data_IF_816156429660
#
_entry.id   IF_816156429660
#
_cell.length_a   1.000
_cell.length_b   1.000
_cell.length_c   1.000
_cell.angle_alpha   90.00
_cell.angle_beta   90.00
_cell.angle_gamma   90.00
#
_symmetry.space_group_name_H-M   'P 1'
#
loop_
_entity.id
_entity.type
_entity.pdbx_description
1 polymer ?
#
# COMPACT_ATOMS: atom_id res chain seq x y z
N UNK A 1 7.75 -21.31 4.12
CA UNK A 1 6.46 -21.10 3.42
C UNK A 1 5.66 -19.74 4.21
N UNK A 2 5.90 -18.96 2.74
CA UNK A 2 5.35 -17.46 2.35
C UNK A 2 4.02 -17.45 2.18
N UNK A 3 3.31 -16.29 2.99
CA UNK A 3 1.95 -15.94 2.98
C UNK A 3 1.78 -14.79 2.73
N UNK A 4 1.12 -14.94 1.15
CA UNK A 4 0.60 -13.89 -0.09
C UNK A 4 -0.94 -13.28 0.50
N UNK A 5 -0.81 -11.93 0.46
CA UNK A 5 -2.38 -11.57 0.41
C UNK A 5 -2.46 -9.99 -0.55
N UNK A 6 -3.48 -10.06 -1.37
CA UNK A 6 -3.71 -8.78 -2.12
C UNK A 6 -4.31 -8.07 -1.64
N UNK A 7 -4.58 -6.66 -1.31
CA UNK A 7 -5.36 -5.85 -0.74
C UNK A 7 -5.51 -4.54 -2.02
N UNK A 8 -7.10 -4.80 -2.74
CA UNK A 8 -7.58 -3.29 -4.06
C UNK A 8 -7.14 -2.04 -2.81
N UNK A 9 -6.67 -1.43 -3.32
CA UNK A 9 -6.87 0.34 -3.08
C UNK A 9 -7.67 0.65 -4.09
N UNK A 10 -8.88 1.53 -3.46
CA UNK A 10 -9.90 2.18 -4.04
C UNK A 10 -9.84 3.34 -4.39
N UNK A 11 -9.45 4.27 -2.74
CA UNK A 11 -9.39 5.57 -2.81
C UNK A 11 -7.74 5.89 -2.42
N UNK A 12 -7.45 6.78 -2.08
CA UNK A 12 -6.43 7.22 -0.93
C UNK A 12 -5.19 7.11 -1.42
N UNK A 13 -4.72 6.37 -2.66
CA UNK A 13 -3.47 6.03 -3.36
C UNK A 13 -2.19 6.59 -2.57
N UNK A 14 -1.70 7.93 -2.64
CA UNK A 14 -0.68 8.98 -2.16
C UNK A 14 -0.69 8.39 -0.71
N UNK A 15 -1.55 8.45 -0.12
CA UNK A 15 -1.92 7.98 1.63
C UNK A 15 -1.12 6.38 1.55
N UNK A 16 -1.45 5.66 0.64
CA UNK A 16 -1.17 3.96 0.49
C UNK A 16 0.48 4.01 0.72
N UNK A 17 0.66 4.69 0.00
CA UNK A 17 2.05 5.03 -1.07
C UNK A 17 3.37 5.67 0.04
N UNK A 18 2.15 6.44 0.80
CA UNK A 18 3.24 7.74 2.07
C UNK A 18 3.21 6.61 2.75
N UNK A 19 2.43 5.27 3.31
CA UNK A 19 2.82 4.92 4.21
C UNK A 19 3.53 3.26 4.23
N UNK A 20 3.58 3.09 2.62
CA UNK A 20 4.66 2.24 2.96
C UNK A 20 6.05 2.49 2.63
N UNK A 21 6.17 3.79 2.10
CA UNK A 21 7.55 3.96 1.86
C UNK A 21 7.83 4.71 3.28
N UNK A 22 7.09 4.65 4.51
CA UNK A 22 7.61 5.67 5.53
C UNK A 22 9.12 5.46 6.00
N UNK A 23 10.38 6.18 6.14
CA UNK A 23 11.62 6.18 6.55
C UNK A 23 11.60 5.83 7.66
N UNK A 24 10.68 5.95 8.81
CA UNK A 24 11.16 5.00 9.93
C UNK A 24 10.93 3.53 9.52
N UNK A 25 10.48 3.17 9.04
CA UNK A 25 10.05 1.65 8.71
C UNK A 25 10.70 1.05 7.48
N UNK A 26 11.47 2.08 6.67
CA UNK A 26 12.18 1.53 5.39
C UNK A 26 13.75 1.37 5.26
N UNK A 27 14.58 2.37 6.94
CA UNK A 27 15.75 2.23 6.65
C UNK A 27 16.14 3.67 5.53
N UNK A 28 15.35 4.82 6.30
CA UNK A 28 15.59 6.28 5.12
C UNK A 28 15.58 6.04 3.45
N UNK A 29 13.79 4.92 3.58
CA UNK A 29 13.78 4.37 2.44
C UNK A 29 14.88 3.91 1.81
N UNK A 30 15.77 3.03 2.16
CA UNK A 30 17.03 2.22 1.34
C UNK A 30 16.47 0.75 1.09
N UNK A 31 14.93 0.41 1.49
CA UNK A 31 14.19 -1.04 1.26
C UNK A 31 13.13 -0.23 0.44
N UNK A 32 13.20 1.02 -0.22
CA UNK A 32 12.26 1.04 -1.06
C UNK A 32 12.69 0.95 -2.54
N UNK A 33 11.97 0.31 -3.42
CA UNK A 33 12.33 0.69 -4.77
C UNK A 33 11.52 0.29 -6.02
N UNK A 34 11.32 1.21 -6.71
CA UNK A 34 10.12 0.96 -7.79
C UNK A 34 10.82 0.45 -9.10
N UNK A 35 9.57 -0.18 -9.81
CA UNK A 35 9.64 -0.49 -11.19
C UNK A 35 8.67 -0.01 -12.51
N UNK A 36 9.42 0.76 -13.58
CA UNK A 36 9.27 1.83 -14.24
C UNK A 36 8.38 2.41 -14.43
N UNK A 37 8.51 2.93 -12.33
CA UNK A 37 7.82 4.21 -12.09
C UNK A 37 8.85 4.56 -10.77
N UNK A 38 9.05 5.49 -10.36
CA UNK A 38 9.68 6.03 -9.28
C UNK A 38 8.39 5.98 -8.18
N UNK A 39 8.87 5.36 -6.71
CA UNK A 39 8.45 5.52 -5.42
C UNK A 39 7.67 6.82 -5.49
N UNK A 40 8.52 7.55 -4.93
CA UNK A 40 7.98 9.05 -4.41
C UNK A 40 7.17 9.67 -5.77
N UNK A 41 6.90 10.09 -7.21
CA UNK A 41 5.85 9.94 -7.99
C UNK A 41 5.22 9.12 -8.28
N UNK A 42 5.31 7.89 -7.70
CA UNK A 42 3.94 6.81 -8.09
C UNK A 42 2.66 7.10 -7.79
N UNK A 43 2.18 7.79 -7.35
CA UNK A 43 1.27 8.33 -6.99
C UNK A 43 0.39 9.22 -8.07
N UNK A 44 1.47 9.82 -9.10
CA UNK A 44 0.65 10.63 -10.09
C UNK A 44 1.11 10.10 -11.21
N UNK A 45 1.85 9.09 -11.32
CA UNK A 45 2.15 8.51 -12.70
C UNK A 45 1.60 7.37 -12.99
N UNK A 46 0.63 7.17 -11.18
CA UNK A 46 -0.90 6.12 -11.50
C UNK A 46 -1.76 6.89 -11.92
N UNK A 47 -2.23 8.10 -11.75
CA UNK A 47 -3.37 9.19 -11.98
C UNK A 47 -2.95 9.32 -13.79
N UNK A 48 -2.23 9.75 -14.06
CA UNK A 48 -1.46 9.99 -15.51
C UNK A 48 -1.96 8.63 -16.12
N UNK A 49 -1.81 7.84 -15.60
CA UNK A 49 -1.86 5.89 -16.74
C UNK A 49 -3.43 5.78 -16.73
N UNK A 50 -3.92 6.58 -15.59
CA UNK A 50 -5.33 5.98 -15.65
C UNK A 50 -6.11 7.10 -16.44
N UNK A 51 -5.77 8.29 -16.57
CA UNK A 51 -6.55 9.01 -17.61
C UNK A 51 -6.39 8.90 -19.18
N UNK A 52 -4.65 8.35 -18.99
CA UNK A 52 -4.63 8.59 -20.47
C UNK A 52 -5.01 7.30 -21.41
N UNK A 53 -5.49 5.95 -19.92
CA UNK A 53 -6.21 5.14 -20.15
C UNK A 53 -7.75 5.28 -21.03
N UNK A 54 -8.29 5.97 -19.90
CA UNK A 54 -9.23 6.16 -19.85
C UNK A 54 -9.97 6.92 -21.62
N UNK A 55 -8.77 7.93 -21.69
CA UNK A 55 -8.98 8.97 -22.97
C UNK A 55 -8.41 7.84 -24.10
N UNK A 56 -7.47 6.81 -24.02
CA UNK A 56 -7.53 5.97 -25.46
C UNK A 56 -8.11 4.99 -25.47
N UNK A 57 -9.26 4.58 -24.52
CA UNK A 57 -9.87 3.75 -24.74
C UNK A 57 -11.88 3.99 -25.67
N UNK A 58 -11.83 5.44 -25.08
CA UNK A 58 -12.67 6.25 -25.52
C UNK A 58 -14.53 5.10 -24.65
N UNK A 59 -13.38 4.97 -23.88
CA UNK A 59 -14.84 4.24 -22.89
C UNK A 59 -15.34 5.33 -22.32
N UNK A 60 -17.13 5.83 -22.77
CA UNK A 60 -18.07 6.09 -22.24
C UNK A 60 -18.22 5.31 -20.30
N UNK A 61 -17.65 4.31 -20.40
CA UNK A 61 -17.50 3.59 -19.01
C UNK A 61 -16.67 3.59 -17.90
N UNK A 62 -17.62 4.16 -16.79
CA UNK A 62 -17.39 4.58 -15.47
C UNK A 62 -15.72 4.13 -15.10
N UNK A 63 -14.76 4.70 -14.36
CA UNK A 63 -13.43 4.51 -14.17
C UNK A 63 -13.61 3.49 -13.37
N UNK A 64 -12.82 2.59 -13.20
CA UNK A 64 -12.16 1.33 -12.42
C UNK A 64 -12.51 1.78 -10.86
N UNK A 65 -13.15 1.36 -10.13
CA UNK A 65 -13.02 1.56 -8.95
C UNK A 65 -11.79 1.20 -8.09
N UNK A 66 -10.67 0.46 -8.81
CA UNK A 66 -9.90 0.20 -8.16
C UNK A 66 -8.61 0.81 -8.93
N UNK A 67 -7.36 1.61 -8.08
CA UNK A 67 -6.96 2.37 -8.61
C UNK A 67 -5.33 1.28 -8.71
N UNK A 68 -5.35 0.87 -7.64
CA UNK A 68 -4.26 -0.26 -7.52
C UNK A 68 -4.26 -1.45 -6.72
N UNK A 69 -3.32 -2.40 -6.98
CA UNK A 69 -3.17 -3.38 -5.93
C UNK A 69 -2.03 -3.38 -5.13
N UNK A 70 -1.98 -3.30 -3.91
CA UNK A 70 -1.05 -3.70 -2.78
C UNK A 70 -0.90 -5.30 -2.43
N UNK A 71 0.30 -6.40 -3.17
CA UNK A 71 0.84 -7.77 -2.70
C UNK A 71 1.66 -7.46 -1.32
N UNK A 72 1.54 -8.32 -0.49
CA UNK A 72 1.99 -8.62 1.08
C UNK A 72 2.34 -10.07 0.69
N UNK A 73 3.76 -9.91 1.10
CA UNK A 73 4.60 -10.97 1.05
C UNK A 73 5.26 -11.06 2.64
N UNK A 74 4.83 -12.06 3.42
CA UNK A 74 5.45 -12.41 4.72
C UNK A 74 6.34 -13.34 4.83
N UNK A 75 6.89 -14.01 5.41
CA UNK A 75 8.23 -14.87 5.74
C UNK A 75 8.56 -16.07 7.18
N UNK A 76 7.18 -15.61 8.18
CA UNK A 76 7.64 -15.97 8.89
C UNK A 76 6.47 -16.59 9.73
N UNK A 77 6.70 -17.96 10.07
CA UNK A 77 6.15 -19.33 10.57
C UNK A 77 4.95 -18.76 12.22
N UNK A 78 6.01 -17.70 12.65
CA UNK A 78 4.95 -17.23 13.99
C UNK A 78 4.38 -16.40 14.69
N UNK A 79 4.43 -15.68 13.03
CA UNK A 79 3.75 -14.03 12.98
C UNK A 79 2.32 -14.59 12.47
N UNK A 80 1.55 -15.50 12.61
CA UNK A 80 0.57 -15.91 12.57
C UNK A 80 -1.41 -15.76 12.81
N UNK A 81 -0.44 -15.47 14.08
CA UNK A 81 -1.70 -15.52 15.05
C UNK A 81 -2.01 -14.16 15.97
N UNK A 82 -1.13 -13.22 15.56
CA UNK A 82 -1.17 -11.90 15.96
C UNK A 82 -1.80 -11.01 15.37
N UNK A 83 -1.88 -11.40 13.75
CA UNK A 83 -1.52 -10.73 12.81
C UNK A 83 -3.05 -10.89 12.28
N UNK A 84 -3.85 -11.73 12.31
CA UNK A 84 -4.85 -11.75 12.23
C UNK A 84 -6.14 -10.92 12.83
N UNK A 85 -5.73 -10.97 14.08
CA UNK A 85 -6.40 -9.95 15.05
C UNK A 85 -6.37 -8.33 14.62
N UNK A 86 -4.82 -7.59 14.89
CA UNK A 86 -4.82 -6.48 14.31
C UNK A 86 -5.32 -5.98 13.27
N UNK A 87 -5.50 -6.44 12.26
CA UNK A 87 -5.49 -5.64 11.34
C UNK A 87 -6.74 -5.57 10.68
N UNK A 88 -7.76 -6.51 11.86
CA UNK A 88 -9.18 -5.98 11.93
C UNK A 88 -9.70 -4.78 12.60
N UNK A 89 -8.91 -4.50 13.26
CA UNK A 89 -8.76 -3.10 14.39
C UNK A 89 -8.54 -1.70 13.18
N UNK A 90 -7.95 -1.87 12.30
CA UNK A 90 -7.83 -1.13 11.02
C UNK A 90 -9.14 -0.43 10.73
N UNK A 91 -10.34 -0.52 11.21
CA UNK A 91 -11.19 -0.58 10.77
C UNK A 91 -12.14 0.66 11.49
N UNK A 92 -11.55 1.26 12.59
CA UNK A 92 -12.43 2.13 13.58
C UNK A 92 -11.01 2.52 13.57
N UNK A 93 -10.54 3.99 13.07
CA UNK A 93 -9.65 4.76 13.25
C UNK A 93 -10.56 6.43 14.07
N UNK A 94 -10.59 6.02 15.25
CA UNK A 94 -10.70 7.29 16.18
C UNK A 94 -10.04 7.18 17.44
N UNK A 95 -8.68 7.54 18.02
CA UNK A 95 -8.45 7.64 19.42
C UNK A 95 -6.79 7.04 19.08
N UNK A 96 -5.90 8.78 19.33
CA UNK A 96 -4.85 8.83 20.20
C UNK A 96 -4.11 7.86 20.56
N UNK A 97 -2.45 8.36 20.23
CA UNK A 97 -1.54 8.29 21.24
C UNK A 97 -0.88 6.84 21.52
N UNK A 98 0.70 7.24 20.77
CA UNK A 98 1.41 6.56 21.57
C UNK A 98 1.90 4.77 22.26
N UNK A 99 3.09 4.22 21.74
CA UNK A 99 3.37 3.12 22.34
C UNK A 99 3.58 2.11 20.79
N UNK A 100 4.35 2.00 19.78
CA UNK A 100 4.94 1.28 19.93
C UNK A 100 6.46 1.33 19.16
N UNK A 101 7.50 2.02 19.73
CA UNK A 101 8.70 1.45 19.21
C UNK A 101 8.88 -0.37 19.84
N UNK A 102 9.04 -0.55 18.54
CA UNK A 102 9.79 -1.98 18.54
C UNK A 102 10.52 -2.39 17.42
N UNK A 103 11.59 -1.86 17.45
CA UNK A 103 13.00 -2.03 16.12
C UNK A 103 13.00 -3.76 16.04
N UNK A 104 13.05 -4.20 15.00
CA UNK A 104 13.81 -5.52 14.85
C UNK A 104 13.74 -5.64 13.58
N UNK A 105 14.96 -5.73 12.38
CA UNK A 105 15.28 -6.28 11.43
C UNK A 105 14.06 -6.42 10.57
#
# INVERSE_FOLDING_TARGET
>A
MAITKIHAIKSTLGKALAYIENPDKTDGQMLVSGYNCEPQTASIDFEMTAVLAHKARNLKRKRSTNLAYHLIQLFLQKMLSRLSRRMSWGRNWHLNTQAASTSMW
#
